data_IF_995830083913
#
_entry.id   IF_995830083913
#
_cell.length_a   1.000
_cell.length_b   1.000
_cell.length_c   1.000
_cell.angle_alpha   90.00
_cell.angle_beta   90.00
_cell.angle_gamma   90.00
#
_symmetry.space_group_name_H-M   'P 1'
#
loop_
_entity.id
_entity.type
_entity.pdbx_description
1 polymer ?
#
# COMPACT_ATOMS: atom_id res chain seq x y z
N UNK A 1 1.22 25.28 0.09
CA UNK A 1 -0.04 25.15 0.29
C UNK A 1 -0.37 24.14 -1.27
N UNK A 2 -1.75 24.02 -0.87
CA UNK A 2 -2.05 23.17 -2.67
C UNK A 2 -3.10 24.61 -2.92
N UNK A 3 -2.63 25.11 -4.62
CA UNK A 3 -2.71 25.94 -5.13
C UNK A 3 -3.74 25.00 -6.60
N UNK A 4 -4.79 25.95 -6.92
CA UNK A 4 -5.69 25.10 -8.28
C UNK A 4 -6.40 26.32 -8.88
N UNK A 5 -6.62 26.62 -9.96
CA UNK A 5 -7.59 27.70 -10.47
C UNK A 5 -9.02 27.71 -10.22
N UNK A 6 -9.09 25.83 -10.22
CA UNK A 6 -10.62 25.39 -10.47
C UNK A 6 -10.80 24.07 -10.03
N UNK A 7 -11.84 23.79 -8.96
CA UNK A 7 -12.09 22.99 -8.46
C UNK A 7 -13.39 21.84 -9.28
N UNK A 8 -13.05 20.54 -9.65
CA UNK A 8 -14.18 19.98 -10.71
C UNK A 8 -14.48 18.69 -9.37
N UNK A 9 -15.80 18.39 -9.08
CA UNK A 9 -16.49 17.20 -8.81
C UNK A 9 -16.69 16.40 -9.96
N UNK A 10 -15.51 15.37 -9.98
CA UNK A 10 -16.34 14.64 -11.37
C UNK A 10 -18.02 14.19 -11.25
N UNK A 11 -18.55 13.78 -12.10
CA UNK A 11 -19.85 12.91 -12.18
C UNK A 11 -19.61 11.29 -12.61
N UNK A 12 -19.04 11.49 -13.61
CA UNK A 12 -18.35 10.04 -14.06
C UNK A 12 -16.89 9.67 -14.00
N UNK A 13 -16.28 8.19 -13.86
CA UNK A 13 -14.82 8.02 -14.66
C UNK A 13 -14.32 8.20 -15.82
N UNK A 14 -15.52 8.40 -16.71
CA UNK A 14 -14.89 9.04 -17.52
C UNK A 14 -14.91 10.42 -18.02
N UNK A 15 -15.63 11.41 -17.26
CA UNK A 15 -15.06 13.00 -17.05
C UNK A 15 -13.80 13.15 -16.11
N UNK A 16 -13.71 12.00 -15.22
CA UNK A 16 -12.49 12.52 -14.39
C UNK A 16 -11.43 11.95 -14.84
N UNK A 17 -11.04 10.96 -16.01
CA UNK A 17 -10.42 10.58 -16.92
C UNK A 17 -9.62 11.60 -17.96
N UNK A 18 -10.97 11.96 -18.59
CA UNK A 18 -10.65 12.98 -19.91
C UNK A 18 -10.18 14.33 -19.10
N UNK A 19 -10.20 14.90 -17.80
CA UNK A 19 -9.57 16.00 -17.02
C UNK A 19 -8.44 15.35 -16.73
N UNK A 20 -7.79 14.09 -16.57
CA UNK A 20 -6.49 13.94 -16.23
C UNK A 20 -5.54 13.59 -17.12
N UNK A 21 -6.09 13.66 -18.19
CA UNK A 21 -4.95 13.57 -19.49
C UNK A 21 -4.34 14.86 -19.82
N UNK A 22 -4.81 16.02 -18.98
CA UNK A 22 -3.91 17.48 -18.67
C UNK A 22 -2.93 17.03 -17.47
N UNK A 23 -1.60 17.03 -17.66
CA UNK A 23 -0.38 17.39 -16.76
C UNK A 23 -0.76 18.51 -15.86
N UNK A 24 -1.62 19.30 -16.47
CA UNK A 24 -1.87 20.50 -15.43
C UNK A 24 -2.77 20.69 -14.57
N UNK A 25 -3.64 19.01 -14.71
CA UNK A 25 -4.63 19.01 -13.98
C UNK A 25 -4.20 17.70 -12.84
N UNK A 26 -4.57 17.53 -11.43
CA UNK A 26 -4.54 16.21 -10.16
C UNK A 26 -6.13 15.90 -9.71
N UNK A 27 -5.52 14.87 -9.65
CA UNK A 27 -6.47 13.92 -8.93
C UNK A 27 -6.53 14.26 -7.49
N UNK A 28 -7.56 14.36 -6.60
CA UNK A 28 -7.29 14.74 -5.34
C UNK A 28 -7.57 12.78 -4.20
N UNK A 29 -7.05 12.54 -3.63
CA UNK A 29 -7.12 11.66 -2.71
C UNK A 29 -7.04 12.70 -1.36
N UNK A 30 -6.75 12.39 -0.75
CA UNK A 30 -6.23 12.47 0.97
C UNK A 30 -5.75 13.69 0.97
N UNK A 31 -5.14 14.65 0.57
CA UNK A 31 -4.26 15.70 -0.29
C UNK A 31 -2.95 15.53 0.63
N UNK A 32 -2.61 14.65 1.28
CA UNK A 32 -1.01 14.53 2.41
C UNK A 32 -0.33 15.30 1.74
N UNK A 33 0.40 14.45 0.44
CA UNK A 33 1.57 15.32 -0.11
C UNK A 33 1.20 16.20 -0.78
N UNK A 34 0.10 16.36 -1.55
CA UNK A 34 -0.30 17.17 -2.52
C UNK A 34 -0.11 18.59 -1.88
N UNK A 35 -0.38 18.89 -0.75
CA UNK A 35 -0.64 20.39 0.19
C UNK A 35 0.90 20.46 0.30
N UNK A 36 1.88 19.66 0.68
CA UNK A 36 3.11 20.26 0.72
C UNK A 36 4.17 21.10 -0.32
N UNK A 37 3.59 20.02 -1.16
CA UNK A 37 4.17 20.72 -2.38
C UNK A 37 3.73 22.19 -2.96
N UNK A 38 4.71 22.98 -3.64
CA UNK A 38 4.62 24.24 -4.05
C UNK A 38 3.87 24.31 -5.65
N UNK A 39 3.58 23.24 -6.20
CA UNK A 39 2.63 23.05 -7.65
C UNK A 39 1.54 23.77 -7.70
N UNK A 40 1.52 24.40 -8.63
CA UNK A 40 0.01 25.17 -9.04
C UNK A 40 -0.90 24.22 -10.15
N UNK A 41 -1.88 23.93 -9.63
CA UNK A 41 -2.39 23.37 -10.82
C UNK A 41 -3.70 23.96 -11.61
N UNK A 42 -4.11 23.54 -12.56
CA UNK A 42 -5.54 24.17 -12.96
C UNK A 42 -6.48 23.87 -12.40
N UNK A 43 -6.76 22.13 -12.42
CA UNK A 43 -7.74 21.67 -11.91
C UNK A 43 -7.82 20.62 -11.06
N UNK A 44 -8.03 20.99 -9.65
CA UNK A 44 -8.31 19.64 -8.90
C UNK A 44 -9.59 19.09 -9.11
N UNK A 45 -9.45 17.75 -9.29
CA UNK A 45 -10.07 16.39 -9.86
C UNK A 45 -11.13 15.92 -8.36
N UNK A 46 -11.95 15.96 -8.18
CA UNK A 46 -12.60 15.00 -6.94
C UNK A 46 -12.87 14.11 -7.36
N UNK A 47 -13.03 12.71 -6.63
CA UNK A 47 -13.75 11.71 -6.83
C UNK A 47 -14.63 11.46 -5.92
N UNK A 48 -15.26 12.02 -5.14
CA UNK A 48 -16.15 11.60 -3.82
C UNK A 48 -17.22 11.24 -4.29
N UNK A 49 -18.51 11.98 -5.68
CA UNK A 49 -19.46 11.46 -6.12
C UNK A 49 -19.46 10.01 -6.95
N UNK A 50 -18.33 9.39 -7.18
CA UNK A 50 -18.18 8.06 -8.27
C UNK A 50 -18.14 6.93 -7.15
N UNK A 51 -18.97 7.19 -5.91
CA UNK A 51 -19.11 5.54 -5.03
C UNK A 51 -17.57 4.97 -4.75
N UNK A 52 -16.76 5.69 -4.46
CA UNK A 52 -14.79 4.81 -4.35
C UNK A 52 -14.39 4.95 -3.02
N UNK A 53 -15.44 5.39 -2.22
CA UNK A 53 -15.06 5.83 -0.42
C UNK A 53 -15.96 4.27 0.17
N UNK A 54 -16.30 3.12 -0.44
CA UNK A 54 -16.53 1.60 0.22
C UNK A 54 -15.91 0.81 0.01
N UNK A 55 -15.45 -0.01 1.43
CA UNK A 55 -14.99 -1.49 0.79
C UNK A 55 -16.17 -2.55 1.08
N UNK A 56 -16.55 -3.09 -0.07
CA UNK A 56 -17.20 -4.44 -0.69
C UNK A 56 -16.86 -5.69 -0.61
N UNK A 57 -17.22 -6.67 0.71
CA UNK A 57 -16.91 -7.78 0.95
C UNK A 57 -17.61 -8.46 0.20
N UNK A 58 -17.11 -9.33 -0.36
CA UNK A 58 -17.78 -10.88 -1.01
C UNK A 58 -16.96 -12.61 -0.16
N UNK A 59 -17.82 -13.70 -0.62
CA UNK A 59 -17.01 -14.94 -0.05
C UNK A 59 -16.05 -14.64 -1.09
N UNK A 60 -15.44 -14.40 -1.85
CA UNK A 60 -14.53 -14.48 -2.69
C UNK A 60 -13.10 -13.60 -2.79
N UNK A 61 -13.61 -12.39 -2.78
CA UNK A 61 -12.78 -11.03 -2.76
C UNK A 61 -12.99 -9.52 -1.59
N UNK A 62 -11.89 -9.27 -0.99
CA UNK A 62 -12.29 -7.59 -0.99
C UNK A 62 -12.38 -6.50 -2.11
N UNK A 63 -13.49 -5.78 -2.40
CA UNK A 63 -13.02 -4.71 -3.18
C UNK A 63 -13.34 -3.17 -2.54
N UNK A 64 -11.76 -2.63 -2.62
CA UNK A 64 -11.48 -1.73 -1.62
C UNK A 64 -11.81 -0.26 -2.57
N UNK A 65 -12.26 0.57 -2.52
CA UNK A 65 -12.26 1.94 -3.74
C UNK A 65 -11.20 2.65 -3.31
N UNK A 66 -10.19 3.30 -4.09
CA UNK A 66 -9.76 4.27 -4.30
C UNK A 66 -10.30 5.33 -2.91
N UNK A 67 -11.12 5.65 -2.64
CA UNK A 67 -11.69 7.02 -1.98
C UNK A 67 -11.49 6.32 -0.72
N UNK A 68 -11.27 5.08 -0.46
CA UNK A 68 -11.72 4.49 1.05
C UNK A 68 -10.05 5.20 1.80
N UNK A 69 -10.86 5.74 3.34
CA UNK A 69 -9.61 6.17 3.91
C UNK A 69 -8.65 5.29 4.89
N UNK A 70 -7.56 5.58 5.21
CA UNK A 70 -6.67 4.78 6.03
C UNK A 70 -7.07 4.20 7.42
N UNK A 71 -8.10 5.11 7.89
CA UNK A 71 -8.52 4.77 9.16
C UNK A 71 -9.81 3.53 9.06
N UNK A 72 -10.40 3.79 7.84
CA UNK A 72 -11.78 2.56 7.29
C UNK A 72 -10.90 1.36 6.98
N UNK A 73 -9.53 1.38 6.09
CA UNK A 73 -9.16 0.00 6.45
C UNK A 73 -8.64 -0.36 7.30
N UNK A 74 -7.81 0.14 8.25
CA UNK A 74 -7.50 -0.02 9.83
C UNK A 74 -8.19 -0.75 10.59
N UNK A 75 -9.71 -0.51 10.52
CA UNK A 75 -10.67 -0.72 11.40
C UNK A 75 -11.70 -1.75 10.57
N UNK A 76 -11.19 -2.46 9.13
CA UNK A 76 -12.54 -3.08 8.57
C UNK A 76 -12.37 -4.30 9.20
N UNK A 77 -13.16 -4.83 9.71
CA UNK A 77 -13.39 -6.07 10.68
C UNK A 77 -13.20 -7.48 9.88
N UNK A 78 -13.64 -7.66 8.04
CA UNK A 78 -12.84 -8.52 7.54
C UNK A 78 -11.76 -8.41 7.24
N UNK A 79 -11.29 -7.67 6.73
CA UNK A 79 -9.93 -7.62 6.34
C UNK A 79 -8.95 -8.10 7.42
N UNK A 80 -9.30 -7.47 8.86
CA UNK A 80 -8.20 -8.23 9.54
C UNK A 80 -8.63 -9.35 10.53
N UNK A 81 -9.66 -9.78 10.40
CA UNK A 81 -9.55 -11.49 9.89
C UNK A 81 -8.90 -12.38 9.53
N UNK A 82 -9.31 -11.92 8.17
CA UNK A 82 -8.40 -12.85 6.94
C UNK A 82 -6.93 -12.58 7.12
N UNK A 83 -6.25 -11.41 7.15
CA UNK A 83 -5.18 -11.18 7.39
C UNK A 83 -4.75 -11.05 8.65
N UNK A 84 -5.28 -11.79 9.52
CA UNK A 84 -4.68 -11.75 11.02
C UNK A 84 -4.13 -10.38 12.01
N UNK A 85 -4.87 -9.81 11.13
CA UNK A 85 -4.35 -8.23 11.74
C UNK A 85 -3.20 -6.70 10.88
N UNK A 86 -2.56 -7.78 10.14
CA UNK A 86 -1.51 -7.76 9.08
C UNK A 86 -2.32 -6.16 8.43
N UNK A 87 -3.07 -6.21 8.23
CA UNK A 87 -3.88 -4.41 7.39
C UNK A 87 -3.69 -3.63 8.49
N UNK A 88 -4.06 -4.03 9.33
CA UNK A 88 -4.38 -2.69 10.78
C UNK A 88 -2.69 -2.52 11.04
N UNK A 89 -1.80 -3.17 11.26
CA UNK A 89 -0.76 -3.37 11.47
C UNK A 89 0.22 -2.49 11.22
N UNK A 90 -0.05 -2.85 9.21
CA UNK A 90 0.77 -1.68 8.56
C UNK A 90 0.10 -0.22 8.38
N UNK A 91 -0.94 -0.05 9.11
CA UNK A 91 -2.24 1.09 9.05
C UNK A 91 -1.66 2.27 10.19
N UNK A 92 -1.74 1.41 11.31
CA UNK A 92 -1.99 2.07 12.17
C UNK A 92 -0.44 2.88 12.92
N UNK A 93 0.43 2.83 12.69
CA UNK A 93 1.70 3.97 12.97
C UNK A 93 1.50 4.90 11.82
N UNK A 94 0.74 4.77 10.62
CA UNK A 94 1.22 6.06 9.99
C UNK A 94 0.43 7.37 10.30
N UNK A 95 1.26 7.93 10.50
CA UNK A 95 1.06 9.34 11.43
C UNK A 95 0.17 9.36 12.52
N UNK A 96 -1.19 9.84 12.58
CA UNK A 96 -2.25 10.03 13.18
C UNK A 96 -3.43 9.89 13.06
N UNK A 97 -3.95 9.43 14.01
CA UNK A 97 -5.80 8.95 13.04
C UNK A 97 -6.55 10.21 12.63
N UNK A 98 -5.95 11.38 13.23
CA UNK A 98 -6.52 12.75 12.09
C UNK A 98 -6.20 12.70 10.14
N UNK A 99 -4.81 12.15 10.48
CA UNK A 99 -4.44 11.94 9.36
C UNK A 99 -4.94 10.41 8.56
N UNK A 100 -4.99 9.93 8.88
CA UNK A 100 -5.43 8.41 8.43
C UNK A 100 -7.02 8.63 8.09
N UNK A 101 -8.16 9.28 9.00
CA UNK A 101 -9.10 10.11 8.75
C UNK A 101 -9.09 10.34 7.08
N UNK A 102 -8.62 11.24 6.39
CA UNK A 102 -8.37 12.01 5.45
C UNK A 102 -7.00 11.34 4.16
N UNK A 103 -6.22 10.75 4.63
CA UNK A 103 -5.55 9.75 3.31
C UNK A 103 -6.48 9.00 3.17
N UNK A 104 -6.00 8.39 1.72
CA UNK A 104 -6.89 7.40 1.06
C UNK A 104 -5.86 6.25 0.36
N UNK A 105 -6.65 5.05 0.30
CA UNK A 105 -6.08 3.67 0.10
C UNK A 105 -5.46 4.41 -1.52
N UNK A 106 -6.20 4.92 -2.10
CA UNK A 106 -5.95 5.65 -3.76
C UNK A 106 -4.93 6.34 -3.87
N UNK A 107 -4.89 7.23 -2.72
CA UNK A 107 -3.55 8.13 -2.49
C UNK A 107 -2.35 7.49 -2.31
N UNK A 108 -2.14 6.80 -1.71
CA UNK A 108 -1.08 5.47 -1.41
C UNK A 108 -0.72 4.55 -2.63
N UNK A 109 -1.59 4.19 -2.77
CA UNK A 109 -1.39 2.77 -4.44
C UNK A 109 -0.86 3.54 -5.10
N UNK A 110 -1.61 5.04 -5.83
CA UNK A 110 -1.17 5.70 -6.77
C UNK A 110 0.29 6.39 -6.79
N UNK A 111 0.80 6.52 -5.41
CA UNK A 111 2.24 6.98 -5.15
C UNK A 111 3.31 5.82 -5.09
N UNK A 112 3.10 4.98 -5.20
CA UNK A 112 4.21 3.81 -5.66
C UNK A 112 5.23 4.29 -4.69
N UNK A 113 5.19 5.27 -3.36
CA UNK A 113 6.02 5.32 -2.24
C UNK A 113 6.78 3.97 -1.97
N UNK A 114 8.28 4.11 -2.20
CA UNK A 114 8.96 2.90 -1.92
C UNK A 114 8.99 2.65 -0.12
N UNK A 115 8.78 3.39 0.55
CA UNK A 115 8.26 3.89 2.07
C UNK A 115 6.85 3.18 2.38
N UNK A 116 5.80 3.40 1.12
CA UNK A 116 4.59 2.90 1.51
C UNK A 116 4.33 1.68 2.72
N UNK A 117 3.85 1.54 3.69
CA UNK A 117 3.49 0.40 4.64
C UNK A 117 2.48 -0.69 3.79
N UNK A 118 1.25 0.45 3.39
CA UNK A 118 0.25 -0.52 2.97
C UNK A 118 0.18 -1.19 1.39
N UNK A 119 1.31 -0.38 0.75
CA UNK A 119 1.76 -1.25 -0.94
C UNK A 119 2.61 -2.52 -0.08
N UNK A 120 3.81 -2.70 0.54
CA UNK A 120 4.54 -3.39 1.34
C UNK A 120 3.18 -4.15 2.07
N UNK A 121 2.74 -4.19 2.30
CA UNK A 121 1.71 -5.17 3.19
C UNK A 121 0.69 -5.87 2.00
N UNK A 122 0.34 -5.47 0.67
CA UNK A 122 -0.22 -5.83 0.03
C UNK A 122 0.11 -6.63 -0.73
N UNK A 123 1.27 -6.28 -1.53
CA UNK A 123 2.04 -7.20 -2.17
C UNK A 123 2.50 -8.72 -1.51
N UNK A 124 2.10 -9.42 -0.92
CA UNK A 124 1.61 -10.57 0.04
C UNK A 124 0.80 -11.10 -0.44
N UNK A 125 -0.34 -10.37 0.36
CA UNK A 125 -1.53 -10.50 -0.65
C UNK A 125 -1.91 -10.98 -1.84
N UNK A 126 -3.16 -11.71 -2.58
CA UNK A 126 -3.44 -12.14 -3.56
C UNK A 126 -4.30 -10.72 -4.16
N UNK A 127 -3.18 -9.58 -4.60
CA UNK A 127 -4.08 -8.22 -5.14
C UNK A 127 -3.80 -8.31 -6.44
N UNK A 128 -4.67 -7.59 -6.69
CA UNK A 128 -4.99 -6.67 -8.08
C UNK A 128 -5.09 -4.96 -7.81
N UNK A 129 -5.23 -4.20 -8.94
CA UNK A 129 -5.68 -2.80 -9.09
C UNK A 129 -6.16 -2.46 -10.38
N UNK A 130 -8.12 -1.73 -9.77
CA UNK A 130 -8.36 -1.47 -10.99
C UNK A 130 -8.30 -0.37 -11.47
N UNK A 131 -8.00 0.37 -12.69
CA UNK A 131 -7.70 1.36 -13.20
C UNK A 131 -9.04 1.74 -14.37
N UNK A 132 -9.28 3.18 -14.86
CA UNK A 132 -10.08 3.22 -15.82
C UNK A 132 -9.13 4.22 -16.51
N UNK A 133 -9.15 4.01 -17.64
CA UNK A 133 -9.98 2.54 -18.49
C UNK A 133 -9.06 1.79 -18.63
N UNK A 134 -8.03 1.46 -18.09
CA UNK A 134 -6.57 0.70 -18.12
C UNK A 134 -6.97 -1.05 -17.62
N UNK A 135 -8.15 -0.88 -16.87
CA UNK A 135 -8.71 -2.40 -16.75
C UNK A 135 -8.08 -2.64 -14.93
N UNK A 136 -7.98 -4.15 -15.14
CA UNK A 136 -7.58 -4.74 -14.15
C UNK A 136 -5.96 -5.41 -13.94
N UNK A 137 -5.04 -5.53 -12.99
CA UNK A 137 -3.67 -5.74 -12.99
C UNK A 137 -3.31 -6.21 -12.21
N UNK A 138 -2.34 -7.13 -11.61
CA UNK A 138 -1.44 -7.74 -10.89
C UNK A 138 -1.22 -6.15 -9.87
N UNK A 139 -0.91 -6.20 -8.65
CA UNK A 139 -0.74 -5.72 -7.85
C UNK A 139 1.23 -5.47 -8.00
N UNK A 140 1.90 -6.42 -8.25
CA UNK A 140 3.50 -6.72 -8.46
C UNK A 140 3.60 -5.65 -9.81
N UNK A 141 2.67 -5.76 -10.89
CA UNK A 141 2.68 -5.16 -11.92
C UNK A 141 2.36 -3.79 -12.30
N UNK A 142 1.36 -3.42 -11.15
CA UNK A 142 1.13 -2.18 -11.12
C UNK A 142 2.31 -1.03 -10.53
N UNK A 143 2.53 -1.74 -9.41
CA UNK A 143 4.26 -1.11 -8.35
C UNK A 143 5.07 -1.11 -9.44
N UNK A 144 5.42 -1.76 -10.68
CA UNK A 144 6.76 -1.85 -11.53
C UNK A 144 6.74 -0.63 -12.61
N UNK A 145 5.19 -0.41 -12.87
CA UNK A 145 5.17 0.22 -14.12
C UNK A 145 5.05 1.69 -13.80
N UNK A 146 5.62 2.33 -14.71
CA UNK A 146 5.20 4.10 -14.80
C UNK A 146 3.98 4.13 -14.45
N UNK A 147 3.83 5.40 -13.67
CA UNK A 147 2.12 5.89 -13.58
C UNK A 147 1.86 6.66 -14.92
N UNK A 148 0.35 6.19 -15.36
CA UNK A 148 -0.35 6.93 -16.42
C UNK A 148 -0.87 7.58 -16.13
N UNK A 149 -2.00 8.38 -16.65
CA UNK A 149 -3.07 9.15 -16.83
C UNK A 149 -4.31 8.58 -16.23
N UNK A 150 -4.31 7.32 -15.95
CA UNK A 150 -5.85 6.51 -15.38
C UNK A 150 -6.07 7.12 -14.36
N UNK A 151 -7.09 6.70 -14.13
CA UNK A 151 -7.67 7.01 -12.85
C UNK A 151 -7.78 5.93 -11.65
N UNK A 152 -7.48 5.40 -10.81
CA UNK A 152 -7.25 4.62 -10.20
C UNK A 152 -8.87 4.07 -9.23
N UNK A 153 -9.42 3.21 -9.35
CA UNK A 153 -10.81 2.88 -8.79
C UNK A 153 -10.76 2.17 -8.02
N UNK A 154 -10.48 1.05 -8.19
CA UNK A 154 -10.37 0.08 -6.58
C UNK A 154 -8.80 -0.85 -6.74
N UNK A 155 -8.84 -1.13 -5.53
CA UNK A 155 -7.93 -2.62 -4.90
C UNK A 155 -8.73 -3.55 -4.73
N UNK A 156 -8.27 -4.73 -5.80
CA UNK A 156 -9.01 -5.75 -4.93
C UNK A 156 -7.98 -6.97 -4.55
N UNK A 157 -8.43 -7.38 -3.31
CA UNK A 157 -7.67 -8.84 -2.53
C UNK A 157 -8.80 -9.73 -2.53
N UNK A 158 -8.53 -11.01 -3.28
CA UNK A 158 -8.65 -11.90 -3.38
C UNK A 158 -8.57 -12.96 -2.39
N UNK A 159 -10.05 -13.63 -1.38
CA UNK A 159 -9.72 -14.37 -0.48
C UNK A 159 -8.99 -16.00 -0.71
N UNK A 160 -7.93 -15.96 -0.93
CA UNK A 160 -7.04 -17.03 -1.10
C UNK A 160 -6.70 -17.84 0.47
N UNK A 161 -6.28 -19.07 0.48
CA UNK A 161 -6.11 -19.43 1.86
C UNK A 161 -4.48 -18.81 2.02
N UNK A 162 -4.53 -18.30 3.02
CA UNK A 162 -2.71 -17.47 3.47
C UNK A 162 -3.19 -17.22 4.94
N UNK A 163 -1.81 -17.12 5.68
CA UNK A 163 -1.92 -16.19 6.68
C UNK A 163 -0.95 -15.45 6.62
N UNK A 164 -1.29 -13.71 6.95
CA UNK A 164 -0.24 -12.70 6.50
C UNK A 164 0.23 -11.93 8.24
N UNK A 165 1.46 -11.15 8.22
CA UNK A 165 1.78 -10.71 9.21
C UNK A 165 2.41 -9.70 8.77
N UNK A 166 2.50 -8.11 9.36
CA UNK A 166 3.64 -7.21 9.03
C UNK A 166 4.14 -7.33 10.10
N UNK A 167 5.58 -6.09 10.01
CA UNK A 167 6.46 -5.47 11.14
C UNK A 167 6.95 -4.18 10.04
N UNK A 168 7.04 -3.34 11.12
CA UNK A 168 7.79 -2.19 10.93
C UNK A 168 9.17 -1.69 11.84
N UNK A 169 9.76 -1.45 11.55
CA UNK A 169 10.84 -0.46 12.61
C UNK A 169 10.47 1.23 11.62
N UNK A 170 10.56 1.72 12.83
CA UNK A 170 10.54 3.75 13.10
C UNK A 170 11.61 3.75 14.20
N UNK A 171 12.41 5.30 13.48
CA UNK A 171 12.83 5.90 14.74
C UNK A 171 12.28 6.61 16.13
N UNK A 172 11.11 6.72 15.36
CA UNK A 172 10.16 7.31 16.04
C UNK A 172 8.52 6.73 15.85
N UNK A 173 8.06 6.74 17.06
CA UNK A 173 6.66 5.79 16.29
C UNK A 173 5.83 6.33 14.83
N UNK A 174 5.41 7.44 14.74
CA UNK A 174 4.57 8.22 13.76
C UNK A 174 5.62 8.79 12.46
N UNK A 175 6.77 8.77 12.52
CA UNK A 175 7.44 8.83 11.67
C UNK A 175 7.57 7.27 10.70
N UNK A 176 8.54 8.00 9.25
CA UNK A 176 8.53 7.34 7.86
C UNK A 176 9.13 6.01 8.43
N UNK A 177 8.82 4.68 7.60
CA UNK A 177 9.67 3.65 8.47
C UNK A 177 10.77 3.80 7.89
N UNK A 178 12.01 3.03 9.07
CA UNK A 178 13.37 3.11 7.99
C UNK A 178 13.22 1.81 7.66
N UNK A 179 12.61 0.61 7.66
CA UNK A 179 11.95 -0.69 6.84
C UNK A 179 11.04 -1.11 7.20
N UNK A 180 10.07 -1.35 6.26
CA UNK A 180 9.22 -2.50 6.13
C UNK A 180 8.62 -4.07 5.85
N UNK A 181 8.56 -4.59 6.45
CA UNK A 181 8.78 -6.36 6.07
C UNK A 181 7.26 -6.75 6.44
N UNK A 182 6.48 -7.35 5.36
CA UNK A 182 5.26 -7.79 5.00
C UNK A 182 5.63 -9.69 4.82
N UNK A 183 4.82 -10.56 5.06
CA UNK A 183 5.32 -11.92 5.01
C UNK A 183 4.17 -12.50 4.96
N UNK A 184 3.99 -13.47 3.82
CA UNK A 184 2.44 -14.68 4.11
C UNK A 184 3.14 -16.21 4.00
N UNK A 185 2.25 -16.70 4.32
CA UNK A 185 2.56 -18.17 4.10
C UNK A 185 0.71 -18.81 3.32
N UNK A 186 1.33 -19.00 2.27
CA UNK A 186 0.05 -19.33 0.98
C UNK A 186 0.08 -21.33 1.30
N UNK A 187 -0.67 -21.94 0.80
CA UNK A 187 -0.23 -23.26 0.37
C UNK A 187 1.04 -23.73 -0.45
N UNK A 188 1.45 -23.11 -0.96
CA UNK A 188 2.24 -23.30 -1.85
C UNK A 188 3.94 -22.75 -1.83
N UNK A 189 3.90 -21.82 -0.80
CA UNK A 189 4.60 -20.57 -1.03
C UNK A 189 4.68 -19.72 0.36
N UNK A 190 5.93 -19.40 0.40
CA UNK A 190 6.15 -18.17 1.46
C UNK A 190 6.72 -16.82 0.72
N UNK A 191 5.87 -15.82 1.00
CA UNK A 191 5.83 -14.68 0.62
C UNK A 191 6.72 -13.90 1.29
N UNK A 192 7.20 -12.62 0.97
CA UNK A 192 8.14 -11.85 1.93
C UNK A 192 7.90 -10.19 1.00
N UNK A 193 7.34 -9.40 1.01
CA UNK A 193 7.82 -8.00 1.07
C UNK A 193 8.36 -7.24 1.77
N UNK A 194 9.72 -6.38 1.37
CA UNK A 194 10.38 -5.49 1.97
C UNK A 194 9.93 -4.16 1.13
N UNK A 195 9.69 -2.97 2.01
CA UNK A 195 9.61 -1.95 1.45
C UNK A 195 10.56 -0.93 2.30
N UNK A 196 10.82 0.65 2.49
CA UNK A 196 11.13 1.39 2.54
C UNK A 196 12.74 1.37 2.89
N UNK A 197 13.29 0.55 1.77
CA UNK A 197 14.74 0.08 1.34
C UNK A 197 15.63 1.01 0.75
N UNK A 198 15.29 2.55 0.74
CA UNK A 198 15.72 3.48 -0.42
C UNK A 198 15.47 3.05 -1.78
N UNK A 199 14.55 1.76 -2.12
CA UNK A 199 14.17 1.90 -3.65
C UNK A 199 12.76 1.47 -3.44
N UNK A 200 12.34 1.03 -4.67
CA UNK A 200 10.81 0.27 -4.59
C UNK A 200 10.74 -0.94 -3.53
N UNK A 201 9.42 -1.17 -2.84
CA UNK A 201 9.15 -2.09 -1.97
C UNK A 201 9.38 -3.28 -3.00
N UNK A 202 9.86 -5.01 -2.75
CA UNK A 202 10.35 -5.62 -3.73
C UNK A 202 9.67 -6.96 -2.73
N UNK A 203 9.00 -8.00 -3.87
CA UNK A 203 8.07 -8.94 -3.43
C UNK A 203 9.29 -10.11 -3.46
N UNK A 204 9.52 -11.16 -2.70
CA UNK A 204 10.43 -12.26 -2.68
C UNK A 204 9.65 -13.41 -2.61
N UNK A 205 9.88 -14.66 -2.72
CA UNK A 205 8.82 -15.73 -2.59
C UNK A 205 10.24 -16.78 -2.44
N UNK A 206 9.79 -17.73 -1.53
CA UNK A 206 10.75 -19.37 -1.17
C UNK A 206 10.09 -20.09 -0.82
N UNK A 207 10.46 -21.15 -0.78
CA UNK A 207 10.09 -22.94 -0.59
C UNK A 207 9.68 -22.91 0.67
N UNK A 208 10.94 -22.42 1.69
CA UNK A 208 10.96 -22.50 3.16
C UNK A 208 11.69 -21.39 3.15
N UNK A 209 11.17 -21.37 4.85
CA UNK A 209 12.08 -19.91 5.68
C UNK A 209 13.74 -19.91 5.29
N UNK A 210 14.62 -20.92 5.11
CA UNK A 210 15.90 -20.59 4.58
C UNK A 210 15.88 -19.71 3.47
N UNK A 211 15.45 -20.57 2.70
CA UNK A 211 15.20 -19.53 1.17
C UNK A 211 14.52 -18.38 0.80
N UNK A 212 13.62 -18.76 1.59
CA UNK A 212 13.19 -16.85 1.88
C UNK A 212 14.05 -16.27 2.14
N UNK A 213 14.84 -16.22 3.87
CA UNK A 213 15.91 -15.34 4.46
C UNK A 213 16.13 -15.03 3.37
N UNK A 214 17.56 -16.74 2.88
CA UNK A 214 18.22 -15.83 1.86
C UNK A 214 18.18 -15.07 0.98
N UNK A 215 16.99 -14.86 -0.08
CA UNK A 215 16.58 -14.04 -0.77
C UNK A 215 16.14 -12.59 -0.34
N UNK A 216 15.39 -12.61 1.04
CA UNK A 216 15.46 -11.44 1.24
C UNK A 216 17.10 -10.73 1.86
N UNK A 217 18.17 -11.44 1.98
CA UNK A 217 19.34 -10.96 2.46
C UNK A 217 19.95 -10.07 1.26
N UNK A 218 20.21 -10.79 0.21
CA UNK A 218 20.28 -10.29 -1.45
C UNK A 218 19.72 -9.69 -2.08
N UNK A 219 18.70 -8.78 -1.37
CA UNK A 219 17.73 -7.55 -1.67
C UNK A 219 18.71 -6.31 -1.21
N UNK A 220 18.87 -5.32 -2.57
CA UNK A 220 20.07 -3.98 -2.40
C UNK A 220 19.24 -3.26 -1.36
N UNK A 221 19.85 -2.98 -0.37
CA UNK A 221 19.42 -2.12 0.57
C UNK A 221 20.09 -0.42 0.72
N UNK A 222 19.58 0.53 0.60
CA UNK A 222 20.00 1.85 0.73
C UNK A 222 20.48 2.37 1.58
N UNK A 223 20.88 4.20 1.51
CA UNK A 223 21.01 4.29 2.93
C UNK A 223 20.79 5.78 2.52
N UNK A 224 19.89 6.32 4.16
CA UNK A 224 19.40 7.77 3.89
C UNK A 224 19.48 8.59 5.21
N UNK A 225 19.53 9.61 5.49
CA UNK A 225 19.47 10.17 6.55
C UNK A 225 18.73 9.59 7.95
N UNK A 226 18.27 8.41 7.91
CA UNK A 226 17.43 7.53 8.54
C UNK A 226 18.01 6.42 8.71
N UNK A 227 19.01 5.83 8.43
CA UNK A 227 19.29 4.74 8.21
C UNK A 227 20.38 4.62 7.11
N UNK A 228 21.48 3.65 7.60
CA UNK A 228 22.87 3.29 6.52
C UNK A 228 21.69 2.14 5.69
N UNK A 229 22.68 1.26 4.78
CA UNK A 229 22.16 -0.19 3.76
C UNK A 229 22.23 -1.10 5.14
N UNK A 230 23.46 -1.12 5.40
CA UNK A 230 23.74 -2.60 5.96
C UNK A 230 22.59 -2.60 7.32
N UNK A 231 22.64 -1.71 7.96
CA UNK A 231 21.42 -1.79 9.04
C UNK A 231 20.66 -2.04 8.59
N UNK A 232 20.09 -1.65 7.25
CA UNK A 232 18.52 -1.96 6.93
C UNK A 232 18.73 -3.43 6.64
N UNK A 233 19.67 -4.24 5.82
CA UNK A 233 19.97 -5.51 5.82
C UNK A 233 20.24 -5.59 6.98
N UNK A 234 20.53 -6.03 8.14
CA UNK A 234 20.51 -7.09 9.40
C UNK A 234 18.98 -6.80 9.62
N UNK A 235 18.27 -5.21 10.03
CA UNK A 235 17.20 -5.55 9.90
C UNK A 235 15.75 -6.47 9.20
N UNK A 236 16.18 -6.38 7.97
CA UNK A 236 15.05 -6.96 7.01
C UNK A 236 15.56 -8.52 7.52
N UNK A 237 16.66 -9.38 7.94
CA UNK A 237 16.38 -10.65 8.71
C UNK A 237 15.86 -10.72 9.93
N UNK A 238 15.56 -9.59 10.76
CA UNK A 238 15.32 -9.45 11.97
C UNK A 238 13.80 -9.59 11.65
N UNK A 239 12.93 -8.17 10.93
CA UNK A 239 11.61 -8.38 10.88
C UNK A 239 10.92 -9.09 9.89
N UNK A 240 11.93 -10.06 9.24
CA UNK A 240 11.55 -11.22 8.31
C UNK A 240 11.17 -12.24 9.35
N UNK A 241 12.01 -12.67 10.29
CA UNK A 241 11.95 -13.80 11.24
C UNK A 241 10.98 -13.71 12.36
N UNK A 242 10.49 -12.45 12.71
CA UNK A 242 9.30 -11.86 13.39
C UNK A 242 7.92 -11.96 12.75
N UNK A 243 7.30 -11.65 11.67
CA UNK A 243 6.72 -11.88 10.62
C UNK A 243 6.43 -13.69 10.66
N UNK A 244 7.74 -14.40 10.35
CA UNK A 244 7.40 -15.94 10.17
C UNK A 244 7.31 -16.32 11.74
N UNK A 245 8.09 -15.72 12.63
CA UNK A 245 6.85 -16.42 13.79
C UNK A 245 5.80 -15.70 14.29
N UNK A 246 4.90 -14.72 14.03
CA UNK A 246 3.92 -14.41 14.03
C UNK A 246 2.75 -15.87 13.02
N UNK A 247 3.50 -15.93 11.61
CA UNK A 247 2.88 -17.02 11.07
C UNK A 247 2.47 -18.12 11.76
N UNK A 248 3.68 -19.00 12.39
CA UNK A 248 3.87 -19.90 13.47
C UNK A 248 2.93 -20.00 14.20
N UNK A 249 2.48 -18.51 15.24
CA UNK A 249 2.15 -18.97 16.31
C UNK A 249 0.77 -18.97 16.50
N UNK A 250 -0.48 -18.88 15.29
CA UNK A 250 -1.38 -19.13 15.11
C UNK A 250 -1.58 -20.61 15.63
N UNK A 251 -0.35 -21.37 15.41
CA UNK A 251 -0.77 -22.76 15.90
C UNK A 251 -0.81 -23.46 17.03
N UNK A 252 -0.48 -22.53 18.09
CA UNK A 252 -0.52 -23.15 19.71
C UNK A 252 -1.40 -21.73 20.23
N UNK A 253 -2.35 -22.21 20.26
CA UNK A 253 -3.51 -21.83 21.12
C UNK A 253 -4.89 -22.29 21.20
#
# INVERSE_FOLDING_TARGET
MLKFKQFKRAETLEEAWKLNQSRANCVLGGTGWLKMGERQWNTAIDLSELGLGEIKETETEFRIGAMVTLRQLEQHPGLNAYTAGAVRDCVKHIVGVQFRNCATVGGTFWGRYGFSDVLTCFLVLDTAVETYPGGVCPLTEFAAKKQENDILTHIIVKKTPLKAAYESFRNTETDFPVLTVAAARTEHSLRCAVGARPARAELVEGADEAELLERVQSLTYGGNTRAGGEYRAHLAGVLTRRCLAKLRGGEQA
#
